data_IF_668315289701
#
_entry.id   IF_668315289701
#
_cell.length_a   1.000
_cell.length_b   1.000
_cell.length_c   1.000
_cell.angle_alpha   90.00
_cell.angle_beta   90.00
_cell.angle_gamma   90.00
#
_symmetry.space_group_name_H-M   'P 1'
#
loop_
_entity.id
_entity.type
_entity.pdbx_description
1 polymer ?
#
# COMPACT_ATOMS: atom_id res chain seq x y z
N UNK A 1 17.62 5.85 8.01
CA UNK A 1 16.33 5.50 6.99
C UNK A 1 15.55 6.60 7.10
N UNK A 2 15.00 6.84 8.42
CA UNK A 2 13.72 7.76 8.87
C UNK A 2 14.13 9.08 7.90
N UNK A 3 15.16 9.77 8.71
CA UNK A 3 16.03 10.97 8.53
C UNK A 3 15.80 11.52 6.61
N UNK A 4 16.30 10.11 6.15
CA UNK A 4 16.35 10.14 4.57
C UNK A 4 15.19 10.15 4.14
N UNK A 5 14.44 9.45 4.28
CA UNK A 5 13.30 9.53 3.83
C UNK A 5 12.38 10.81 4.52
N UNK A 6 12.74 11.18 5.28
CA UNK A 6 11.51 12.46 5.60
C UNK A 6 12.60 13.24 5.03
N UNK A 7 13.63 13.57 4.16
CA UNK A 7 14.19 14.83 4.21
C UNK A 7 13.99 14.74 2.46
N UNK A 8 14.14 13.63 2.37
CA UNK A 8 13.63 13.51 0.20
C UNK A 8 12.68 14.16 0.43
N UNK A 9 11.54 13.50 1.33
CA UNK A 9 10.25 14.25 0.98
C UNK A 9 9.80 15.25 1.41
N UNK A 10 10.88 15.72 2.77
CA UNK A 10 10.57 17.83 2.35
C UNK A 10 11.36 18.17 1.32
N UNK A 11 12.13 17.77 0.77
CA UNK A 11 12.38 18.33 -0.54
C UNK A 11 11.80 18.48 -1.25
N UNK A 12 11.30 17.27 -1.54
CA UNK A 12 10.08 17.14 -2.71
C UNK A 12 9.35 17.87 -2.68
N UNK A 13 8.45 17.88 -1.25
CA UNK A 13 7.48 19.00 -1.03
C UNK A 13 7.83 20.61 -1.57
N UNK A 14 9.09 20.84 -0.22
CA UNK A 14 9.76 22.39 -0.64
C UNK A 14 10.18 22.89 -1.83
N UNK A 15 10.99 21.92 -2.59
CA UNK A 15 11.78 22.74 -3.08
C UNK A 15 10.62 22.56 -4.55
N UNK A 16 9.59 22.00 -4.61
CA UNK A 16 8.72 21.61 -6.22
C UNK A 16 7.24 21.97 -5.54
N UNK A 17 6.90 22.70 -4.67
CA UNK A 17 4.95 22.89 -4.52
C UNK A 17 4.45 22.50 -5.62
N UNK A 18 4.65 22.97 -6.91
CA UNK A 18 3.53 22.46 -8.30
C UNK A 18 3.35 21.08 -8.03
N UNK A 19 4.73 20.58 -8.33
CA UNK A 19 4.62 19.17 -8.62
C UNK A 19 3.59 18.10 -7.56
N UNK A 20 3.71 18.51 -6.03
CA UNK A 20 3.26 17.92 -5.10
C UNK A 20 1.42 18.30 -5.17
N UNK A 21 1.11 19.39 -5.43
CA UNK A 21 -0.44 19.79 -5.93
C UNK A 21 -1.10 19.13 -6.51
N UNK A 22 -0.09 19.18 -7.78
CA UNK A 22 -0.43 17.98 -8.69
C UNK A 22 -0.65 16.81 -8.72
N UNK A 23 0.33 16.16 -8.02
CA UNK A 23 0.00 14.59 -7.65
C UNK A 23 -1.30 14.76 -6.88
N UNK A 24 -1.10 15.78 -5.72
CA UNK A 24 -2.63 15.60 -5.46
C UNK A 24 -4.18 15.72 -5.76
N UNK A 25 -4.09 16.58 -6.46
CA UNK A 25 -5.29 16.19 -7.69
C UNK A 25 -5.18 14.76 -8.45
N UNK A 26 -4.33 14.51 -8.59
CA UNK A 26 -4.48 13.01 -9.53
C UNK A 26 -4.54 12.12 -8.93
N UNK A 27 -3.82 12.30 -7.72
CA UNK A 27 -4.71 10.85 -6.50
C UNK A 27 -5.84 11.13 -6.39
N UNK A 28 -6.74 11.86 -6.37
CA UNK A 28 -8.30 12.26 -6.09
C UNK A 28 -9.02 11.68 -7.41
N UNK A 29 -8.51 11.55 -8.42
CA UNK A 29 -9.53 11.03 -9.44
C UNK A 29 -8.66 9.30 -9.30
N UNK A 30 -10.03 8.61 -9.14
CA UNK A 30 -9.29 7.23 -8.83
C UNK A 30 -8.69 6.39 -10.39
N UNK A 31 -8.80 6.86 -11.47
CA UNK A 31 -8.27 6.54 -12.70
C UNK A 31 -6.57 7.00 -12.91
N UNK A 32 -6.88 8.53 -12.16
CA UNK A 32 -5.58 9.05 -12.64
C UNK A 32 -4.55 8.59 -11.63
N UNK A 33 -5.09 8.58 -10.05
CA UNK A 33 -4.29 7.50 -9.36
C UNK A 33 -3.05 6.65 -9.78
N UNK A 34 -3.57 6.16 -10.80
CA UNK A 34 -1.67 5.02 -11.26
C UNK A 34 -0.87 6.10 -11.54
N UNK A 35 -0.95 7.32 -11.63
CA UNK A 35 0.23 8.58 -12.06
C UNK A 35 1.01 8.31 -10.61
N UNK A 36 0.57 8.50 -9.36
CA UNK A 36 0.92 8.30 -8.66
C UNK A 36 1.29 6.76 -8.02
N UNK A 37 1.32 6.09 -8.62
CA UNK A 37 1.52 4.62 -8.20
C UNK A 37 3.30 4.77 -9.29
N UNK A 38 3.12 5.08 -10.71
CA UNK A 38 4.15 5.13 -11.41
C UNK A 38 4.73 6.34 -10.70
N UNK A 39 4.93 6.82 -10.14
CA UNK A 39 5.67 8.08 -9.07
C UNK A 39 6.32 7.67 -8.30
N UNK A 40 5.81 6.34 -7.43
CA UNK A 40 6.53 5.32 -6.71
C UNK A 40 7.55 4.66 -7.23
N UNK A 41 6.77 3.99 -8.25
CA UNK A 41 7.62 3.55 -9.68
C UNK A 41 9.06 3.92 -9.32
N UNK A 42 8.94 5.28 -9.76
CA UNK A 42 10.97 6.41 -10.23
C UNK A 42 11.04 6.27 -9.22
N UNK A 43 10.57 6.22 -8.01
CA UNK A 43 11.29 6.59 -6.11
C UNK A 43 11.83 4.90 -6.17
N UNK A 44 11.59 4.15 -6.60
CA UNK A 44 11.87 2.44 -6.01
C UNK A 44 13.12 2.23 -7.40
N UNK A 45 13.24 3.04 -8.36
CA UNK A 45 14.35 2.84 -9.36
C UNK A 45 15.34 3.61 -8.84
N UNK A 46 15.34 3.86 -7.56
CA UNK A 46 16.33 5.28 -6.91
C UNK A 46 16.54 6.13 -7.60
N UNK A 47 15.78 7.13 -7.65
CA UNK A 47 16.29 8.22 -8.68
C UNK A 47 16.20 9.37 -7.38
N UNK A 48 17.32 9.86 -7.99
CA UNK A 48 17.31 11.43 -6.61
C UNK A 48 18.05 12.70 -7.85
N UNK A 49 17.76 14.15 -7.81
CA UNK A 49 16.34 14.08 -6.66
C UNK A 49 15.03 13.45 -6.98
N UNK A 50 13.77 13.41 -6.26
CA UNK A 50 12.81 13.11 -6.25
C UNK A 50 12.09 13.61 -7.88
N UNK A 51 11.25 12.64 -8.05
CA UNK A 51 11.48 12.86 -9.91
C UNK A 51 10.26 13.65 -10.50
N UNK A 52 10.25 13.77 -12.01
CA UNK A 52 9.67 14.89 -12.27
C UNK A 52 7.96 14.44 -12.71
N UNK A 53 7.18 15.15 -13.09
CA UNK A 53 5.52 14.73 -13.28
C UNK A 53 5.97 15.42 -15.02
N UNK A 54 6.65 15.38 -15.92
CA UNK A 54 6.95 15.21 -17.64
C UNK A 54 6.11 14.20 -18.24
N UNK A 55 6.52 13.19 -18.10
CA UNK A 55 6.03 12.05 -18.58
C UNK A 55 4.63 11.07 -18.26
N UNK A 56 3.48 12.01 -17.46
CA UNK A 56 2.47 11.34 -17.49
C UNK A 56 1.70 9.98 -18.21
N UNK A 57 2.36 9.71 -19.55
CA UNK A 57 2.07 8.70 -20.11
C UNK A 57 2.76 7.54 -19.62
N UNK A 58 3.77 7.12 -19.52
CA UNK A 58 4.89 6.77 -19.05
C UNK A 58 4.75 6.29 -17.64
N UNK A 59 4.51 7.06 -16.39
CA UNK A 59 3.84 6.92 -14.94
C UNK A 59 2.72 6.23 -15.05
N UNK A 60 1.81 6.78 -15.49
CA UNK A 60 0.35 5.74 -16.06
C UNK A 60 0.20 4.56 -16.34
N UNK A 61 1.19 4.02 -17.38
CA UNK A 61 1.28 2.57 -17.81
C UNK A 61 2.48 2.47 -16.82
N UNK A 62 3.22 2.88 -16.16
CA UNK A 62 4.04 1.74 -15.48
C UNK A 62 3.67 1.81 -13.76
N UNK A 63 2.19 2.86 -13.09
CA UNK A 63 1.32 2.40 -12.39
C UNK A 63 0.61 1.33 -12.68
N UNK A 64 0.32 1.40 -13.47
CA UNK A 64 -1.09 0.14 -13.89
C UNK A 64 -0.43 -0.71 -13.87
N UNK A 65 0.66 -1.30 -14.58
CA UNK A 65 1.81 -2.72 -14.09
C UNK A 65 1.93 -2.59 -12.69
N UNK A 66 2.00 -1.52 -11.74
CA UNK A 66 2.52 -1.92 -10.71
C UNK A 66 0.75 -1.91 -9.56
N UNK A 67 -0.12 -1.52 -10.10
CA UNK A 67 -1.45 -1.96 -9.48
C UNK A 67 -1.40 -3.71 -9.87
N UNK A 68 -1.13 -3.90 -11.63
CA UNK A 68 -1.40 -5.33 -11.41
C UNK A 68 -0.72 -5.91 -10.41
N UNK A 69 0.50 -5.90 -10.14
CA UNK A 69 1.36 -6.46 -9.11
C UNK A 69 0.84 -6.74 -8.14
N UNK A 70 0.56 -5.24 -7.75
CA UNK A 70 -0.34 -5.66 -6.21
C UNK A 70 -1.55 -6.14 -5.98
N UNK A 71 -2.66 -6.38 -7.47
CA UNK A 71 -3.49 -7.24 -7.42
C UNK A 71 -3.46 -8.82 -7.57
N UNK A 72 -2.34 -9.44 -8.23
CA UNK A 72 -1.90 -10.58 -8.24
C UNK A 72 -1.78 -10.65 -6.34
N UNK A 73 -1.11 -9.66 -5.80
CA UNK A 73 -0.95 -10.40 -4.33
C UNK A 73 -1.97 -10.27 -3.47
N UNK A 74 -2.67 -9.57 -4.10
CA UNK A 74 -3.82 -9.45 -3.33
C UNK A 74 -5.17 -10.44 -3.50
N UNK A 75 -5.00 -11.52 -4.69
CA UNK A 75 -5.63 -12.33 -4.79
C UNK A 75 -5.78 -13.53 -3.25
N UNK A 76 -4.92 -14.16 -2.52
CA UNK A 76 -5.17 -15.17 -1.81
C UNK A 76 -5.80 -14.24 -0.79
N UNK A 77 -5.57 -12.63 0.02
CA UNK A 77 -6.73 -12.52 0.89
C UNK A 77 -8.01 -12.01 0.06
N UNK A 78 -8.20 -11.62 -1.09
CA UNK A 78 -9.60 -11.47 -1.82
C UNK A 78 -10.46 -12.58 -2.06
N UNK A 79 -9.57 -14.13 -1.83
CA UNK A 79 -10.00 -15.36 -1.80
C UNK A 79 -10.82 -15.47 -0.72
N UNK A 80 -10.01 -15.51 0.41
CA UNK A 80 -10.02 -15.85 1.87
C UNK A 80 -11.29 -14.75 1.99
N UNK A 81 -11.30 -13.43 2.20
CA UNK A 81 -12.57 -12.61 2.29
C UNK A 81 -13.95 -12.81 0.97
N UNK A 82 -13.82 -13.20 -0.13
CA UNK A 82 -14.80 -14.02 -1.38
C UNK A 82 -15.52 -15.38 0.00
N UNK A 83 -14.73 -16.59 0.39
CA UNK A 83 -15.04 -17.63 1.11
C UNK A 83 -15.97 -17.35 2.16
N UNK A 84 -14.94 -16.62 3.05
CA UNK A 84 -15.94 -16.04 3.95
C UNK A 84 -16.91 -15.03 4.22
N UNK A 85 -16.56 -14.53 3.80
CA UNK A 85 -17.79 -13.10 3.34
C UNK A 85 -19.30 -14.04 2.84
N UNK A 86 -18.65 -14.62 1.87
CA UNK A 86 -19.66 -15.39 0.55
C UNK A 86 -20.46 -16.26 1.62
N UNK A 87 -19.56 -16.78 2.40
CA UNK A 87 -20.91 -17.73 3.62
C UNK A 87 -21.46 -17.47 4.54
N UNK A 88 -20.78 -15.90 5.02
CA UNK A 88 -21.40 -14.64 6.06
C UNK A 88 -22.99 -14.37 5.13
N UNK A 89 -22.33 -13.95 3.89
CA UNK A 89 -23.99 -13.05 3.62
C UNK A 89 -24.88 -14.30 3.10
N UNK A 90 -24.19 -15.58 2.87
CA UNK A 90 -25.36 -16.60 2.18
C UNK A 90 -26.25 -16.98 3.11
N UNK A 91 -25.59 -17.25 5.02
CA UNK A 91 -26.13 -17.76 6.37
C UNK A 91 -26.68 -16.40 5.86
N UNK A 92 -26.95 -15.66 6.11
CA UNK A 92 -27.73 -13.85 6.15
C UNK A 92 -29.20 -14.53 5.38
N UNK A 93 -28.59 -14.86 4.03
CA UNK A 93 -30.06 -14.69 3.35
C UNK A 93 -31.03 -15.98 3.54
N UNK A 94 -30.01 -17.17 3.95
CA UNK A 94 -30.77 -18.34 4.15
C UNK A 94 -31.49 -18.14 5.61
N UNK A 95 -31.28 -17.30 6.33
CA UNK A 95 -31.76 -17.11 7.56
C UNK A 95 -33.62 -16.77 7.56
N UNK A 96 -33.57 -15.73 6.38
CA UNK A 96 -35.35 -15.79 5.87
C UNK A 96 -35.74 -14.24 6.93
N UNK A 97 -35.83 -13.05 6.38
CA UNK A 97 -35.98 -11.40 7.28
C UNK A 97 -37.58 -11.98 7.83
N UNK A 98 -37.51 -12.10 8.98
CA UNK A 98 -38.48 -11.88 10.10
C UNK A 98 -37.98 -12.34 11.62
N UNK A 99 -37.73 -13.48 11.86
CA UNK A 99 -36.69 -14.09 12.93
C UNK A 99 -35.91 -14.82 12.75
N UNK A 100 -35.05 -14.07 12.49
CA UNK A 100 -33.25 -14.74 12.11
C UNK A 100 -32.58 -15.15 13.40
N UNK A 101 -32.92 -16.84 13.49
CA UNK A 101 -32.43 -17.28 14.60
C UNK A 101 -30.80 -16.88 14.99
N UNK A 102 -30.56 -16.63 15.83
CA UNK A 102 -30.00 -15.79 16.73
C UNK A 102 -27.99 -16.52 16.58
N UNK A 103 -28.43 -17.48 16.57
CA UNK A 103 -27.25 -18.71 16.24
C UNK A 103 -26.87 -18.67 14.82
N UNK A 104 -27.73 -18.44 13.62
CA UNK A 104 -27.50 -17.83 11.91
C UNK A 104 -26.73 -16.65 12.41
N UNK A 105 -27.22 -15.81 12.72
CA UNK A 105 -26.53 -14.58 12.67
C UNK A 105 -25.35 -14.71 13.71
N UNK A 106 -24.84 -15.14 14.64
CA UNK A 106 -23.85 -15.53 15.68
C UNK A 106 -23.08 -16.14 14.65
N UNK A 107 -23.45 -17.36 13.35
CA UNK A 107 -22.68 -17.87 12.81
C UNK A 107 -22.19 -16.95 11.64
N UNK A 108 -22.87 -16.15 10.88
CA UNK A 108 -22.61 -15.53 10.07
C UNK A 108 -21.47 -14.25 10.36
N UNK A 109 -21.99 -13.60 11.68
CA UNK A 109 -20.70 -12.91 12.36
C UNK A 109 -19.50 -13.33 12.64
N UNK A 110 -19.04 -14.90 12.96
CA UNK A 110 -18.43 -15.62 13.00
C UNK A 110 -17.26 -16.09 12.14
N UNK A 111 -18.24 -16.39 10.75
CA UNK A 111 -17.32 -16.68 9.34
C UNK A 111 -16.82 -14.80 9.13
N UNK A 112 -17.79 -14.35 9.48
CA UNK A 112 -17.08 -12.65 8.36
C UNK A 112 -15.91 -12.42 9.64
N UNK A 113 -15.54 -12.35 10.51
CA UNK A 113 -14.56 -12.25 11.91
C UNK A 113 -13.29 -12.73 11.50
N UNK A 114 -13.59 -14.09 11.51
CA UNK A 114 -13.08 -15.35 11.65
C UNK A 114 -12.14 -15.28 9.92
N UNK A 115 -13.04 -14.94 9.09
CA UNK A 115 -12.71 -14.66 7.37
C UNK A 115 -11.44 -13.60 7.71
N UNK A 116 -12.11 -12.21 8.25
CA UNK A 116 -10.94 -11.03 8.39
C UNK A 116 -9.85 -10.83 9.04
N UNK A 117 -9.73 -12.32 10.22
CA UNK A 117 -8.63 -12.11 10.78
C UNK A 117 -8.01 -12.64 10.28
N UNK A 118 -8.35 -13.72 9.42
CA UNK A 118 -7.41 -14.73 8.47
C UNK A 118 -6.69 -14.05 7.34
N UNK A 119 -7.61 -12.89 6.49
CA UNK A 119 -7.44 -12.36 6.14
C UNK A 119 -6.04 -11.76 6.30
N UNK A 120 -6.09 -10.50 7.25
CA UNK A 120 -5.01 -10.03 7.33
C UNK A 120 -3.73 -10.99 7.87
N UNK A 121 -4.08 -11.89 8.87
CA UNK A 121 -2.78 -12.61 9.12
C UNK A 121 -2.00 -12.93 7.34
N UNK A 122 -2.81 -13.41 6.78
CA UNK A 122 -2.27 -13.56 5.27
C UNK A 122 -2.19 -12.14 4.18
N UNK A 123 -2.59 -10.99 4.75
CA UNK A 123 -2.00 -9.96 4.18
C UNK A 123 -0.61 -9.54 4.30
N UNK A 124 -0.67 -9.85 6.03
CA UNK A 124 0.44 -9.19 6.76
C UNK A 124 1.93 -10.06 6.28
N UNK A 125 1.51 -11.41 6.14
CA UNK A 125 2.46 -12.27 5.71
C UNK A 125 2.64 -12.04 4.12
N UNK A 126 2.03 -11.59 3.26
CA UNK A 126 2.21 -11.18 1.86
C UNK A 126 2.98 -10.14 2.03
N UNK A 127 2.88 -8.60 2.64
CA UNK A 127 3.22 -7.69 2.52
C UNK A 127 4.76 -7.52 3.41
N UNK A 128 5.27 -8.50 3.63
CA UNK A 128 6.25 -8.77 3.89
C UNK A 128 7.35 -9.02 2.58
N UNK A 129 6.91 -9.77 1.68
CA UNK A 129 7.00 -10.30 0.51
C UNK A 129 7.09 -9.24 -0.59
N UNK A 130 6.00 -8.86 -0.88
CA UNK A 130 5.35 -7.79 -1.50
C UNK A 130 6.28 -6.50 -1.38
N UNK A 131 6.53 -6.18 -0.16
CA UNK A 131 7.64 -5.23 -0.08
C UNK A 131 9.00 -4.82 -1.34
N UNK A 132 9.78 -6.25 -1.27
CA UNK A 132 10.58 -6.36 -1.87
C UNK A 132 10.26 -6.39 -3.42
N UNK A 133 9.48 -7.54 -3.52
CA UNK A 133 9.20 -7.86 -4.96
C UNK A 133 8.59 -6.85 -5.86
N UNK A 134 7.93 -5.67 -4.92
CA UNK A 134 7.50 -4.61 -6.17
C UNK A 134 8.80 -3.53 -6.79
N UNK A 135 9.81 -3.75 -5.41
CA UNK A 135 11.36 -2.92 -5.67
C UNK A 135 11.76 -3.61 -7.23
N UNK A 136 12.06 -5.09 -6.86
CA UNK A 136 12.48 -5.51 -7.46
C UNK A 136 12.23 -5.78 -9.16
N UNK A 137 10.92 -5.74 -9.36
CA UNK A 137 10.14 -6.03 -10.61
C UNK A 137 10.36 -4.10 -11.03
N UNK A 138 10.28 -3.12 -10.26
CA UNK A 138 10.38 -1.82 -10.47
C UNK A 138 12.41 -1.79 -11.21
N UNK A 139 13.03 -2.33 -11.02
CA UNK A 139 14.58 -1.88 -11.33
C UNK A 139 14.94 -3.10 -12.16
N UNK A 140 14.54 -4.30 -12.41
CA UNK A 140 14.67 -5.27 -13.14
C UNK A 140 13.81 -5.32 -14.56
N UNK A 141 12.59 -4.14 -14.47
CA UNK A 141 11.90 -4.30 -15.51
C UNK A 141 10.80 -5.33 -16.06
N UNK A 142 10.62 -6.45 -15.55
CA UNK A 142 9.86 -7.20 -15.39
C UNK A 142 9.15 -8.00 -14.36
N UNK A 143 7.53 -8.25 -14.93
CA UNK A 143 6.79 -8.54 -13.56
C UNK A 143 6.75 -9.85 -13.26
N UNK A 144 7.37 -10.81 -13.69
CA UNK A 144 7.72 -11.81 -13.28
C UNK A 144 9.23 -11.66 -12.06
N UNK A 145 9.54 -10.36 -11.81
CA UNK A 145 10.25 -10.49 -10.67
C UNK A 145 10.00 -9.93 -9.55
N UNK A 146 8.22 -9.23 -9.63
CA UNK A 146 7.61 -8.85 -8.26
C UNK A 146 7.34 -10.70 -7.73
N UNK A 147 7.17 -11.66 -8.30
CA UNK A 147 6.75 -13.05 -7.69
C UNK A 147 8.31 -13.90 -7.85
N UNK A 148 9.56 -13.68 -8.12
CA UNK A 148 10.72 -14.45 -7.75
C UNK A 148 10.62 -14.60 -6.31
N UNK A 149 9.63 -15.70 -5.39
CA UNK A 149 9.99 -15.34 -3.88
C UNK A 149 11.57 -16.26 -3.59
N UNK A 150 12.03 -17.09 -4.35
CA UNK A 150 13.69 -17.04 -3.62
C UNK A 150 14.47 -16.07 -4.05
N UNK A 151 14.53 -15.27 -5.31
CA UNK A 151 15.41 -14.13 -5.18
C UNK A 151 15.25 -12.69 -4.10
N UNK A 152 13.88 -12.75 -4.03
CA UNK A 152 12.89 -11.89 -2.90
C UNK A 152 13.65 -12.19 -1.56
N UNK A 153 13.34 -13.85 -1.14
CA UNK A 153 13.96 -14.20 0.08
C UNK A 153 15.36 -13.72 0.44
N UNK A 154 16.35 -14.00 -0.89
CA UNK A 154 17.59 -13.82 -0.77
C UNK A 154 17.91 -12.81 -0.43
N UNK A 155 17.39 -11.59 -1.01
CA UNK A 155 17.15 -10.02 -0.94
C UNK A 155 16.77 -10.06 0.84
N UNK A 156 15.92 -10.37 1.29
CA UNK A 156 15.52 -9.99 2.60
C UNK A 156 16.43 -10.88 3.76
N UNK A 157 17.27 -12.12 3.22
CA UNK A 157 18.50 -12.48 4.44
C UNK A 157 19.62 -11.69 3.94
N UNK A 158 20.01 -11.34 2.97
CA UNK A 158 20.90 -10.03 2.67
C UNK A 158 20.86 -8.82 3.53
N UNK A 159 19.86 -8.35 3.37
CA UNK A 159 19.26 -7.24 4.69
C UNK A 159 19.28 -7.72 5.86
N UNK A 160 19.05 -9.16 6.53
CA UNK A 160 18.97 -9.50 7.68
C UNK A 160 17.69 -9.51 8.19
N UNK A 161 16.98 -10.87 8.50
CA UNK A 161 15.56 -11.05 8.87
C UNK A 161 14.87 -10.35 9.84
N UNK A 162 15.77 -10.16 10.80
CA UNK A 162 15.42 -9.23 12.05
C UNK A 162 15.45 -7.24 11.83
N UNK A 163 16.56 -6.93 11.32
CA UNK A 163 17.10 -5.81 10.79
C UNK A 163 15.87 -5.20 9.82
N UNK A 164 15.55 -6.29 8.64
CA UNK A 164 14.14 -5.99 7.78
C UNK A 164 13.03 -5.97 8.52
N UNK A 165 12.64 -7.19 9.62
CA UNK A 165 10.79 -6.57 10.33
C UNK A 165 11.33 -5.57 11.20
N UNK A 166 12.41 -4.96 11.90
CA UNK A 166 12.24 -3.79 12.41
C UNK A 166 12.10 -2.56 11.56
N UNK A 167 12.40 -2.40 10.31
CA UNK A 167 12.48 -1.50 9.69
C UNK A 167 11.01 -1.41 9.11
N UNK A 168 9.92 -2.65 8.70
CA UNK A 168 8.79 -2.62 8.38
C UNK A 168 8.14 -2.46 9.22
N UNK A 169 8.08 -2.61 11.18
CA UNK A 169 7.34 -2.38 12.29
C UNK A 169 7.61 -0.86 12.32
N UNK A 170 8.86 -0.27 12.38
CA UNK A 170 9.39 1.50 12.10
C UNK A 170 8.49 1.90 10.88
N UNK A 171 8.40 1.43 9.68
CA UNK A 171 7.72 2.17 9.05
C UNK A 171 6.17 2.15 9.22
N UNK A 172 5.46 0.48 9.48
CA UNK A 172 4.16 0.77 9.94
C UNK A 172 3.87 1.51 11.19
N UNK A 173 4.42 1.17 12.32
CA UNK A 173 4.12 2.75 12.89
C UNK A 173 4.51 4.18 12.97
N UNK A 174 5.35 4.64 11.88
CA UNK A 174 5.30 6.07 11.44
C UNK A 174 3.86 6.18 10.70
N UNK A 175 3.57 5.75 9.40
CA UNK A 175 2.24 5.12 8.98
C UNK A 175 0.96 5.31 9.61
N UNK A 176 1.02 4.14 11.04
CA UNK A 176 -0.08 4.64 11.66
C UNK A 176 -0.51 6.18 12.39
N UNK A 177 0.82 6.52 12.91
CA UNK A 177 0.61 7.68 13.28
C UNK A 177 0.39 9.05 12.61
N UNK A 178 0.22 8.74 11.52
CA UNK A 178 0.31 10.07 10.40
C UNK A 178 -0.95 9.57 9.56
N UNK A 179 -1.50 8.34 10.13
CA UNK A 179 -3.01 7.69 9.64
C UNK A 179 -4.18 8.16 10.90
N UNK A 180 -3.46 8.33 11.88
CA UNK A 180 -4.33 8.28 13.03
C UNK A 180 -4.63 10.32 13.04
N UNK A 181 -3.73 11.16 12.59
CA UNK A 181 -3.61 12.35 12.53
C UNK A 181 -4.92 12.87 11.45
N UNK A 182 -4.45 11.61 10.47
CA UNK A 182 -5.03 12.24 9.23
C UNK A 182 -7.22 11.60 9.41
N UNK A 183 -7.04 10.72 10.31
CA UNK A 183 -8.38 10.24 10.98
C UNK A 183 -9.14 11.29 11.86
N UNK A 184 -7.87 11.85 12.48
CA UNK A 184 -8.71 13.30 13.37
C UNK A 184 -9.35 14.22 12.47
N UNK A 185 -8.15 14.58 11.52
CA UNK A 185 -8.35 16.06 10.47
C UNK A 185 -9.74 15.46 9.66
N UNK A 186 -10.04 14.36 9.04
CA UNK A 186 -11.11 14.07 8.65
C UNK A 186 -12.39 14.32 9.29
N UNK A 187 -12.49 14.85 10.34
CA UNK A 187 -13.60 14.89 11.11
C UNK A 187 -13.71 16.73 10.96
N UNK A 188 -12.80 17.22 10.36
CA UNK A 188 -13.35 18.52 9.77
C UNK A 188 -13.74 18.46 8.33
N UNK A 189 -14.73 19.00 7.70
CA UNK A 189 -15.52 18.80 6.76
C UNK A 189 -14.79 19.62 5.77
N UNK A 190 -14.23 19.45 4.20
CA UNK A 190 -13.92 20.33 3.06
C UNK A 190 -12.40 20.02 4.14
N UNK A 191 -12.33 21.02 4.42
CA UNK A 191 -10.58 21.68 4.98
C UNK A 191 -9.92 20.50 5.62
N UNK A 192 -10.22 19.71 6.47
CA UNK A 192 -9.86 18.35 6.68
C UNK A 192 -9.51 17.81 5.66
N UNK A 193 -10.34 17.04 4.60
CA UNK A 193 -9.89 16.60 3.48
C UNK A 193 -9.08 16.72 2.64
N UNK A 194 -8.94 18.25 2.53
CA UNK A 194 -8.13 18.69 1.33
C UNK A 194 -6.60 18.86 1.69
N UNK A 195 -6.22 19.09 3.35
CA UNK A 195 -5.17 18.61 3.72
C UNK A 195 -5.03 17.34 4.25
N UNK A 196 -5.72 15.78 4.33
CA UNK A 196 -5.45 14.92 4.02
C UNK A 196 -4.89 14.11 2.89
N UNK A 197 -5.55 14.85 1.77
CA UNK A 197 -5.02 14.21 0.78
C UNK A 197 -3.61 14.91 0.20
N UNK A 198 -3.27 15.92 0.74
CA UNK A 198 -2.00 16.51 0.78
C UNK A 198 -0.70 15.38 1.61
N UNK A 199 -1.61 15.00 3.18
CA UNK A 199 -0.44 14.60 3.83
C UNK A 199 -0.39 12.88 3.14
N UNK A 200 -1.61 12.49 1.87
CA UNK A 200 -1.50 11.23 1.42
C UNK A 200 -0.48 11.60 0.55
N UNK A 201 -0.66 12.11 -0.35
CA UNK A 201 0.55 12.13 -1.44
C UNK A 201 2.11 12.19 -0.91
N UNK A 202 2.09 13.16 0.69
CA UNK A 202 3.43 13.29 1.30
C UNK A 202 3.98 11.54 1.63
N UNK A 203 3.02 10.95 2.15
CA UNK A 203 3.01 9.71 2.77
C UNK A 203 3.57 8.46 1.52
N UNK A 204 2.66 8.65 0.59
CA UNK A 204 3.75 7.87 -0.90
C UNK A 204 4.87 8.11 -0.65
N UNK A 205 5.54 9.51 -1.02
CA UNK A 205 7.06 9.83 -1.28
C UNK A 205 7.87 9.30 -0.04
N UNK A 206 7.63 9.38 1.19
CA UNK A 206 7.89 8.99 2.42
C UNK A 206 8.13 7.07 2.38
N UNK A 207 6.72 6.72 2.06
CA UNK A 207 6.87 5.03 1.71
C UNK A 207 7.84 4.36 0.96
N UNK A 208 7.70 5.35 -0.06
CA UNK A 208 8.49 4.76 -1.67
C UNK A 208 9.81 4.67 -0.91
N UNK A 209 10.05 5.65 -0.92
CA UNK A 209 11.64 5.92 -0.50
C UNK A 209 12.29 5.47 0.52
N UNK A 210 11.37 4.92 1.58
CA UNK A 210 11.86 4.43 2.70
C UNK A 210 11.84 2.90 2.34
N UNK A 211 11.18 2.30 1.69
CA UNK A 211 11.28 1.38 1.43
C UNK A 211 12.46 0.49 0.63
N UNK A 212 12.63 1.44 -0.78
CA UNK A 212 14.17 1.77 -1.61
C UNK A 212 15.13 1.85 -0.67
N UNK A 213 15.44 2.48 0.58
CA UNK A 213 16.48 1.96 1.13
C UNK A 213 16.60 1.31 2.17
N UNK A 214 15.59 0.32 2.38
CA UNK A 214 15.71 -0.83 3.03
C UNK A 214 16.28 -2.10 1.42
N UNK A 215 15.25 -1.90 0.34
CA UNK A 215 15.68 -2.48 -0.41
C UNK A 215 17.91 -2.00 -0.67
N UNK A 216 18.06 -1.28 -0.79
CA UNK A 216 19.09 -0.87 -0.64
C UNK A 216 20.47 -1.23 0.18
N UNK A 217 19.91 -1.47 1.75
CA UNK A 217 20.71 -2.36 2.44
C UNK A 217 21.32 -3.17 2.37
N UNK A 218 20.35 -4.11 1.62
CA UNK A 218 20.67 -5.50 1.27
C UNK A 218 21.56 -5.63 0.50
#
# INVERSE_FOLDING_TARGET
>A
MISDAFEYTREALVGRWMRWVLLTIVSIIPIVNFISFGYAMEIYRGTKPAPELENWGTLFVDGLKLFIVMLIYAIPVLVIIAIFGGIGILSLIASGNANADPTLIAGAIASLMGGLMLALIVALIISIFAAIGTIRFTRIGSIGEAFNFSAILETIRSIGWVDYIIALVILFIAIAVVQFVVGLLSIIPIIGWIISFFIASALVIFQARYMTLIYDSA
#
